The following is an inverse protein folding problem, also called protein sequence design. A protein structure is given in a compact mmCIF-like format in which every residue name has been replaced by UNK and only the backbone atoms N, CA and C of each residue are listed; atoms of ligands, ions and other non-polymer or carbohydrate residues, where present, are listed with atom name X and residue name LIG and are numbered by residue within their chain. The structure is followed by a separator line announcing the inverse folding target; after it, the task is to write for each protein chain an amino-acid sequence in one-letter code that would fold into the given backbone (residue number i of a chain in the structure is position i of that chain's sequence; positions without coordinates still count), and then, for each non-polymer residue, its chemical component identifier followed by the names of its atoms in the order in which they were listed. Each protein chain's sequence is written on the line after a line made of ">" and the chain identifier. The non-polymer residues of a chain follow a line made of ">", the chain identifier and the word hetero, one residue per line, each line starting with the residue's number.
data_IF_073920061393
#
_entry.id   IF_073920061393
#
_cell.length_a   1.000
_cell.length_b   1.000
_cell.length_c   1.000
_cell.angle_alpha   90.00
_cell.angle_beta   90.00
_cell.angle_gamma   90.00
#
_symmetry.space_group_name_H-M   'P 1'
#
loop_
_entity.id
_entity.type
_entity.pdbx_description
1 polymer ?
#
# COMPACT_ATOMS: atom_id res chain seq x y z
N UNK A 1 18.56 -6.30 21.10
CA UNK A 1 17.72 -5.82 20.29
C UNK A 1 17.07 -7.29 19.25
N UNK A 2 18.67 -7.36 18.43
CA UNK A 2 18.93 -8.17 17.48
C UNK A 2 18.39 -9.70 18.04
N UNK A 3 18.13 -10.19 19.24
CA UNK A 3 17.76 -11.68 19.39
C UNK A 3 16.40 -11.67 19.59
N UNK A 4 15.73 -10.17 19.69
CA UNK A 4 14.17 -10.03 20.27
C UNK A 4 13.74 -10.36 18.22
N UNK A 5 14.64 -9.61 17.51
CA UNK A 5 14.24 -9.66 16.26
C UNK A 5 14.06 -10.59 14.88
N UNK A 6 14.96 -11.57 15.60
CA UNK A 6 15.26 -12.81 15.14
C UNK A 6 14.11 -14.01 15.78
N UNK A 7 13.62 -13.90 16.91
CA UNK A 7 12.78 -14.68 17.44
C UNK A 7 11.45 -14.38 16.84
N UNK A 8 11.27 -13.19 16.48
CA UNK A 8 9.47 -12.89 16.21
C UNK A 8 9.54 -13.37 14.30
N UNK A 9 10.63 -13.68 13.80
CA UNK A 9 11.11 -13.73 12.23
C UNK A 9 11.11 -15.08 12.41
N UNK A 10 11.55 -16.34 13.47
CA UNK A 10 11.36 -17.20 13.62
C UNK A 10 9.75 -18.05 14.12
N UNK A 11 9.10 -17.28 14.88
CA UNK A 11 7.52 -17.41 15.41
C UNK A 11 7.18 -17.08 14.02
N UNK A 12 7.54 -16.16 13.41
CA UNK A 12 6.59 -15.91 11.66
C UNK A 12 6.58 -17.30 10.75
N UNK A 13 7.92 -17.91 10.95
CA UNK A 13 8.12 -19.03 10.05
C UNK A 13 7.43 -20.43 10.35
N UNK A 14 6.87 -20.40 11.78
CA UNK A 14 5.79 -21.55 12.64
C UNK A 14 4.92 -21.16 12.56
N UNK A 15 4.38 -19.80 12.25
CA UNK A 15 2.87 -19.97 12.35
C UNK A 15 2.03 -19.60 11.26
N UNK A 16 0.81 -20.44 11.50
CA UNK A 16 0.29 -20.86 9.78
C UNK A 16 -0.16 -19.37 9.07
N UNK A 17 -0.24 -19.35 7.35
CA UNK A 17 -0.69 -18.12 6.92
C UNK A 17 -1.63 -16.99 7.50
N UNK A 18 -2.59 -17.77 8.12
CA UNK A 18 -3.78 -17.71 8.55
C UNK A 18 -3.94 -16.03 9.93
N UNK A 19 -2.80 -16.78 10.64
CA UNK A 19 -2.40 -15.77 11.92
C UNK A 19 -1.34 -14.55 11.47
N UNK A 20 -1.38 -14.38 10.47
CA UNK A 20 -0.09 -13.07 9.73
C UNK A 20 -1.84 -11.91 9.82
N UNK A 21 -2.03 -11.36 10.87
CA UNK A 21 -2.60 -10.70 10.92
C UNK A 21 -2.89 -8.77 10.37
N UNK A 22 -1.10 -8.76 10.24
CA UNK A 22 -0.39 -7.69 9.67
C UNK A 22 -0.49 -7.51 8.15
N UNK A 23 -0.30 -8.65 7.60
CA UNK A 23 -0.50 -9.00 5.96
C UNK A 23 -1.93 -8.77 5.74
N UNK A 24 -2.93 -9.14 6.27
CA UNK A 24 -4.07 -8.85 5.84
C UNK A 24 -4.93 -7.81 6.16
N UNK A 25 -4.26 -7.03 7.53
CA UNK A 25 -4.51 -5.50 7.37
C UNK A 25 -3.82 -4.65 6.67
N UNK A 26 -3.09 -5.53 5.83
CA UNK A 26 -1.88 -4.16 4.74
C UNK A 26 -2.91 -4.75 3.81
N UNK A 27 -3.60 -5.81 3.16
CA UNK A 27 -3.67 -5.83 2.23
C UNK A 27 -5.65 -5.29 1.82
N UNK A 28 -6.08 -4.78 3.21
CA UNK A 28 -7.26 -4.31 3.70
C UNK A 28 -6.59 -2.45 3.41
N UNK A 29 -5.56 -2.16 3.66
CA UNK A 29 -5.59 -1.39 3.31
C UNK A 29 -5.02 -0.45 2.01
N UNK A 30 -4.46 -1.31 1.32
CA UNK A 30 -3.44 -1.34 0.37
C UNK A 30 -5.30 -0.89 -0.68
N UNK A 31 -5.97 -2.26 -0.29
CA UNK A 31 -7.78 -1.98 -0.81
C UNK A 31 -8.40 -1.00 -0.63
N UNK A 32 -8.51 -0.01 0.08
CA UNK A 32 -8.82 0.93 0.80
C UNK A 32 -8.41 2.10 -0.10
N UNK A 33 -7.16 2.15 -0.18
CA UNK A 33 -6.15 3.39 -0.44
C UNK A 33 -6.16 2.99 -1.59
N UNK A 34 -6.16 2.00 -2.22
CA UNK A 34 -5.95 2.50 -4.03
C UNK A 34 -7.89 2.52 -4.49
N UNK A 35 -8.56 2.11 -3.69
CA UNK A 35 -9.82 2.32 -3.96
C UNK A 35 -10.25 4.02 -3.73
N UNK A 36 -9.73 4.66 -3.13
CA UNK A 36 -9.68 6.03 -2.90
C UNK A 36 -9.15 6.52 -4.03
N UNK A 37 -7.96 6.34 -4.31
CA UNK A 37 -6.84 7.02 -5.59
C UNK A 37 -7.24 6.66 -6.47
N UNK A 38 -8.20 5.52 -7.08
CA UNK A 38 -8.76 5.53 -8.15
C UNK A 38 -9.85 6.32 -8.54
N UNK A 39 -10.91 6.22 -7.46
CA UNK A 39 -12.53 7.03 -7.04
C UNK A 39 -11.41 8.86 -7.10
N UNK A 40 -10.65 8.81 -6.38
CA UNK A 40 -9.95 10.70 -6.52
C UNK A 40 -9.92 10.95 -8.08
N UNK A 41 -8.99 10.07 -8.71
CA UNK A 41 -8.60 10.43 -10.20
C UNK A 41 -9.77 10.03 -11.23
N UNK A 42 -10.49 9.40 -10.98
CA UNK A 42 -11.58 9.01 -11.72
C UNK A 42 -12.61 10.44 -11.81
N UNK A 43 -12.90 11.18 -10.93
CA UNK A 43 -13.94 12.07 -11.04
C UNK A 43 -13.01 13.33 -10.73
N UNK A 44 -11.94 13.65 -10.39
CA UNK A 44 -11.00 14.61 -10.74
C UNK A 44 -11.42 15.97 -11.19
N UNK A 45 -11.77 15.35 -12.54
CA UNK A 45 -12.34 16.46 -14.12
C UNK A 45 -13.51 17.17 -13.18
N UNK A 46 -14.30 16.08 -12.91
CA UNK A 46 -15.80 16.61 -12.92
C UNK A 46 -15.58 17.45 -11.66
N UNK A 47 -15.10 17.19 -10.18
CA UNK A 47 -14.97 17.46 -9.52
C UNK A 47 -14.57 19.74 -9.75
N UNK A 48 -13.29 19.56 -10.53
CA UNK A 48 -12.86 21.23 -10.88
C UNK A 48 -13.68 21.43 -11.42
N UNK A 49 -14.71 20.94 -12.84
CA UNK A 49 -15.65 21.68 -13.47
C UNK A 49 -16.74 21.79 -12.74
N UNK A 50 -16.98 21.30 -11.77
CA UNK A 50 -18.00 21.24 -10.70
C UNK A 50 -17.94 22.63 -9.57
N UNK A 51 -16.82 22.10 -9.11
CA UNK A 51 -16.87 23.08 -8.17
C UNK A 51 -15.90 24.26 -8.70
N UNK A 52 -15.46 24.48 -9.84
CA UNK A 52 -14.87 25.96 -10.51
C UNK A 52 -16.01 26.50 -11.33
N UNK A 53 -16.69 27.48 -11.37
CA UNK A 53 -17.15 27.90 -12.21
C UNK A 53 -16.19 28.43 -13.48
N UNK A 54 -17.33 28.20 -14.53
CA UNK A 54 -16.36 28.63 -15.85
C UNK A 54 -15.26 27.91 -16.34
N UNK A 55 -15.28 26.62 -15.91
CA UNK A 55 -13.91 25.45 -16.08
C UNK A 55 -14.47 24.63 -17.25
N UNK A 56 -13.99 24.70 -18.39
CA UNK A 56 -14.36 23.57 -19.24
C UNK A 56 -13.51 22.13 -18.98
N UNK A 57 -13.60 21.38 -19.34
CA UNK A 57 -13.30 19.53 -19.34
C UNK A 57 -11.59 19.75 -19.99
N UNK A 58 -11.39 20.33 -20.57
CA UNK A 58 -10.24 20.53 -21.57
C UNK A 58 -8.94 21.20 -19.83
N UNK A 59 -9.63 22.24 -19.56
CA UNK A 59 -8.99 23.06 -18.30
C UNK A 59 -8.89 22.21 -17.29
N UNK A 60 -9.83 21.04 -16.95
CA UNK A 60 -10.13 20.31 -15.61
C UNK A 60 -8.65 19.11 -16.08
N UNK A 61 -8.53 18.75 -17.21
CA UNK A 61 -7.51 17.60 -17.89
C UNK A 61 -6.04 18.16 -17.35
N UNK A 62 -5.87 19.61 -17.50
CA UNK A 62 -5.10 20.68 -17.51
C UNK A 62 -4.23 20.44 -15.59
N UNK A 63 -5.04 20.31 -15.10
CA UNK A 63 -5.13 20.62 -13.94
C UNK A 63 -5.03 18.90 -13.02
N UNK A 64 -5.59 17.64 -13.50
CA UNK A 64 -5.36 16.52 -13.28
C UNK A 64 -4.02 16.53 -14.04
N UNK A 65 -3.49 16.72 -14.47
CA UNK A 65 -2.07 16.56 -15.55
C UNK A 65 -1.45 17.43 -14.70
N UNK A 66 -1.45 18.52 -14.01
CA UNK A 66 -0.74 19.31 -12.98
C UNK A 66 -0.44 18.22 -11.72
N UNK A 67 -1.69 18.10 -11.17
CA UNK A 67 -1.99 17.32 -9.78
C UNK A 67 -1.22 16.11 -10.21
N UNK A 68 -0.99 15.36 -11.23
CA UNK A 68 -0.57 14.18 -11.44
C UNK A 68 1.19 14.33 -11.53
N UNK A 69 1.78 15.67 -11.96
CA UNK A 69 2.93 16.31 -11.31
C UNK A 69 3.48 16.44 -10.36
N UNK A 70 2.84 16.98 -9.20
CA UNK A 70 2.23 17.05 -7.99
C UNK A 70 2.45 15.53 -7.44
N UNK A 71 2.19 14.86 -7.71
CA UNK A 71 2.11 13.35 -7.42
C UNK A 71 3.56 12.54 -7.56
N UNK A 72 4.28 13.12 -8.69
CA UNK A 72 5.59 12.37 -9.13
C UNK A 72 6.46 13.01 -8.44
N UNK A 73 6.70 14.15 -7.93
CA UNK A 73 7.50 15.33 -7.28
C UNK A 73 7.10 14.67 -5.58
N UNK A 74 5.94 14.48 -5.04
CA UNK A 74 5.81 14.14 -4.10
C UNK A 74 6.55 12.54 -3.73
N UNK A 75 6.32 11.75 -4.77
CA UNK A 75 7.28 10.46 -4.51
C UNK A 75 8.87 10.51 -4.64
N UNK A 76 9.39 11.72 -5.27
CA UNK A 76 10.69 11.62 -5.48
C UNK A 76 10.95 12.17 -3.92
N UNK A 77 10.34 13.39 -3.30
CA UNK A 77 10.84 13.92 -2.02
C UNK A 77 10.31 13.06 -1.02
N UNK A 78 9.19 12.40 -0.99
CA UNK A 78 8.89 10.93 0.36
C UNK A 78 9.92 10.23 0.04
N UNK A 79 10.31 9.29 -1.33
CA UNK A 79 11.46 8.61 -0.85
C UNK A 79 12.42 9.39 -0.44
N UNK A 80 13.33 10.17 -1.03
CA UNK A 80 14.40 11.14 -0.19
C UNK A 80 14.26 11.19 1.58
N UNK A 81 13.26 11.55 1.82
CA UNK A 81 12.76 11.95 3.63
C UNK A 81 12.57 10.07 3.80
N UNK A 82 12.47 9.26 2.92
CA UNK A 82 13.19 7.82 3.98
C UNK A 82 13.65 7.56 4.15
N UNK A 83 14.88 8.25 3.48
CA UNK A 83 16.18 7.57 3.36
C UNK A 83 16.51 8.90 4.98
N UNK A 84 15.77 9.67 5.98
CA UNK A 84 16.43 10.27 6.82
C UNK A 84 15.02 9.51 8.11
N UNK A 85 13.98 9.10 7.62
CA UNK A 85 12.55 8.72 8.56
C UNK A 85 12.53 7.46 8.26
N UNK A 86 12.28 7.11 9.45
CA UNK A 86 11.56 5.44 8.97
C UNK A 86 10.37 5.61 8.65
N UNK A 87 9.81 4.86 7.62
CA UNK A 87 8.97 4.70 6.64
C UNK A 87 7.46 4.27 7.04
N UNK A 88 7.63 3.98 8.76
CA UNK A 88 6.26 4.03 9.07
C UNK A 88 6.01 5.43 9.27
N UNK A 89 6.46 6.00 9.94
CA UNK A 89 6.47 7.10 10.06
C UNK A 89 5.90 8.39 8.82
N UNK A 90 6.59 8.09 7.85
CA UNK A 90 6.54 8.73 6.84
C UNK A 90 5.08 8.53 6.45
N UNK A 91 4.99 7.25 5.95
CA UNK A 91 3.62 6.66 6.19
C UNK A 91 2.31 7.32 6.58
N UNK A 92 2.48 7.59 7.76
CA UNK A 92 1.46 8.17 8.75
C UNK A 92 1.37 9.39 8.26
N UNK A 93 2.40 10.11 8.18
CA UNK A 93 2.17 11.49 7.94
C UNK A 93 1.62 11.82 7.21
N UNK A 94 2.02 11.27 5.53
CA UNK A 94 1.56 11.63 4.50
C UNK A 94 0.09 10.87 4.14
N UNK A 95 -0.73 9.40 4.82
CA UNK A 95 -1.36 9.43 4.53
C UNK A 95 -2.83 10.16 5.34
N UNK A 96 -2.46 10.27 6.60
CA UNK A 96 -2.82 11.50 7.74
C UNK A 96 -3.14 13.07 6.45
N UNK A 97 -2.06 13.56 6.34
CA UNK A 97 -2.30 14.50 5.39
C UNK A 97 -2.87 14.41 4.57
N UNK A 98 -3.02 13.16 3.71
CA UNK A 98 -4.38 12.99 2.44
C UNK A 98 -5.68 13.33 3.12
N UNK A 99 -5.78 12.61 4.27
CA UNK A 99 -6.91 12.25 4.64
C UNK A 99 -7.46 14.34 5.44
N UNK A 100 -6.57 14.72 6.10
CA UNK A 100 -6.37 16.12 6.40
C UNK A 100 -7.18 17.09 5.36
N UNK A 101 -6.28 17.04 4.42
CA UNK A 101 -6.40 17.78 3.07
C UNK A 101 -7.70 17.07 2.14
N UNK A 102 -8.15 16.62 1.84
CA UNK A 102 -9.49 15.51 1.39
C UNK A 102 -10.84 15.91 2.25
N UNK A 103 -10.97 16.41 3.06
CA UNK A 103 -11.54 16.42 4.24
C UNK A 103 -12.24 17.81 3.90
N UNK A 104 -11.91 19.02 3.82
CA UNK A 104 -11.97 20.16 3.67
C UNK A 104 -12.32 20.14 2.19
N UNK A 105 -11.76 19.45 0.95
CA UNK A 105 -12.20 19.32 -0.29
C UNK A 105 -13.88 19.07 -0.71
N UNK A 106 -13.74 18.38 0.27
CA UNK A 106 -15.52 17.76 -0.38
C UNK A 106 -15.91 19.09 0.40
N UNK A 107 -16.24 19.93 0.87
CA UNK A 107 -16.77 21.14 1.28
C UNK A 107 -16.23 22.46 0.26
N UNK A 108 -15.01 22.93 0.30
CA UNK A 108 -14.59 23.90 -0.40
C UNK A 108 -14.54 23.15 -1.85
N UNK A 109 -15.02 24.81 -2.65
CA UNK A 109 -14.98 24.70 -4.00
C UNK A 109 -13.75 25.58 -4.31
N UNK A 110 -14.12 26.22 -5.95
CA UNK A 110 -13.28 26.90 -6.17
C UNK A 110 -11.79 26.76 -6.74
N UNK A 111 -10.40 27.47 -6.96
CA UNK A 111 -9.61 27.39 -6.76
C UNK A 111 -8.90 26.79 -5.38
N UNK A 112 -9.78 26.99 -4.02
CA UNK A 112 -9.35 26.48 -3.19
C UNK A 112 -9.46 24.63 -2.97
N UNK A 113 -10.44 24.72 -3.37
CA UNK A 113 -10.70 22.56 -3.08
C UNK A 113 -9.81 22.22 -4.37
N UNK A 114 -9.42 22.77 -5.85
CA UNK A 114 -8.59 22.35 -6.37
C UNK A 114 -7.21 22.20 -5.99
N UNK A 115 -6.85 23.02 -5.16
CA UNK A 115 -5.50 23.34 -4.33
C UNK A 115 -5.18 22.47 -3.38
N UNK A 116 -6.46 22.35 -2.47
CA UNK A 116 -6.81 20.56 -1.27
C UNK A 116 -6.18 19.36 -2.32
N UNK A 117 -7.00 19.45 -3.81
CA UNK A 117 -6.63 17.76 -4.56
C UNK A 117 -5.53 17.62 -4.96
N UNK A 118 -4.92 18.98 -5.19
CA UNK A 118 -3.17 18.68 -5.71
C UNK A 118 -2.24 18.20 -4.66
N UNK A 119 -2.63 18.97 -3.35
CA UNK A 119 -1.79 18.38 -2.03
C UNK A 119 -2.35 17.01 -1.73
N UNK A 120 -3.61 16.55 -1.90
CA UNK A 120 -4.05 14.78 -1.66
C UNK A 120 -2.99 14.15 -2.43
N UNK A 121 -3.27 14.31 -4.00
CA UNK A 121 -2.27 13.79 -4.32
C UNK A 121 -1.09 13.66 -4.33
N UNK A 122 -0.34 14.93 -3.88
CA UNK A 122 1.09 15.17 -2.68
C UNK A 122 1.16 13.92 -2.28
N UNK A 123 0.79 13.93 -0.91
CA UNK A 123 0.89 12.75 -0.05
C UNK A 123 0.49 11.54 -0.30
N UNK A 124 -0.44 11.21 -1.19
CA UNK A 124 -1.17 10.24 -1.30
C UNK A 124 0.81 9.23 -2.40
N UNK A 125 0.89 9.80 -3.25
CA UNK A 125 2.34 9.34 -4.08
C UNK A 125 3.35 8.30 -3.05
N UNK A 126 3.36 8.42 -2.59
CA UNK A 126 4.24 7.44 -1.83
C UNK A 126 3.65 6.16 -0.96
N UNK A 127 2.22 6.09 -0.60
CA UNK A 127 1.50 5.59 -0.12
C UNK A 127 1.26 3.32 -0.32
N UNK A 128 1.27 4.01 -1.73
CA UNK A 128 1.49 2.58 -2.36
C UNK A 128 2.24 1.53 -2.09
N UNK A 129 3.60 2.12 -2.67
CA UNK A 129 5.09 1.56 -2.61
C UNK A 129 5.34 1.05 -0.85
N UNK A 130 4.59 2.42 0.04
CA UNK A 130 5.16 2.23 1.59
C UNK A 130 4.65 0.91 1.87
N UNK A 131 3.14 0.62 1.67
CA UNK A 131 2.66 -0.06 2.02
C UNK A 131 2.62 -1.93 2.02
N UNK A 132 3.08 -1.48 0.21
CA UNK A 132 3.51 -2.90 -0.53
C UNK A 132 4.80 -3.44 0.96
N UNK A 133 5.54 -2.56 0.90
CA UNK A 133 7.08 -2.66 1.46
C UNK A 133 6.99 -2.71 3.27
N UNK A 134 6.50 -2.23 3.61
CA UNK A 134 5.96 -2.46 5.09
C UNK A 134 4.68 -3.86 5.33
N UNK A 135 4.25 -4.27 4.13
CA UNK A 135 3.19 -5.15 4.33
C UNK A 135 3.95 -6.85 4.29
N UNK A 136 4.71 -7.02 3.52
CA UNK A 136 5.41 -7.56 2.75
C UNK A 136 6.96 -7.96 3.80
N UNK A 137 7.31 -7.41 4.81
CA UNK A 137 8.39 -7.46 5.37
C UNK A 137 8.18 -8.31 6.53
N UNK A 138 9.46 -9.31 6.85
CA UNK A 138 9.09 -10.28 7.92
C UNK A 138 8.17 -11.81 7.99
N UNK A 139 8.08 -11.38 6.32
CA UNK A 139 6.89 -12.45 5.96
C UNK A 139 7.71 -14.20 5.46
N UNK A 140 9.13 -14.81 5.79
CA UNK A 140 9.43 -15.11 5.34
C UNK A 140 9.08 -16.28 4.35
N UNK A 141 8.96 -17.32 4.69
CA UNK A 141 8.39 -19.21 3.63
C UNK A 141 7.28 -17.82 2.80
N UNK A 142 6.50 -17.50 3.46
CA UNK A 142 5.07 -16.86 3.25
C UNK A 142 5.01 -15.88 2.27
N UNK A 143 6.08 -15.10 2.06
CA UNK A 143 6.15 -13.90 1.19
C UNK A 143 5.94 -13.66 -0.32
N UNK A 144 6.32 -15.07 -1.41
CA UNK A 144 4.84 -14.80 -2.62
C UNK A 144 3.42 -15.19 -2.34
N UNK A 145 3.29 -15.63 -1.54
CA UNK A 145 1.45 -15.82 -1.20
C UNK A 145 1.09 -14.87 -0.78
N UNK A 146 1.80 -13.61 0.37
CA UNK A 146 1.48 -12.90 1.04
C UNK A 146 1.53 -11.44 0.44
N UNK A 147 2.71 -11.11 -0.70
CA UNK A 147 2.61 -10.17 -1.92
C UNK A 147 0.94 -10.43 -2.72
N UNK A 148 1.22 -11.38 -2.62
CA UNK A 148 0.07 -11.80 -3.71
C UNK A 148 -1.44 -11.06 -3.28
N UNK A 149 -1.64 -10.88 -2.00
CA UNK A 149 -2.80 -10.85 -1.10
C UNK A 149 -2.67 -9.48 -1.27
N UNK A 150 -1.64 -8.64 -0.34
CA UNK A 150 -1.39 -7.22 -0.57
C UNK A 150 -1.50 -6.58 -2.15
N UNK A 151 -0.94 -6.70 -2.97
CA UNK A 151 -1.27 -6.59 -4.17
C UNK A 151 -2.71 -7.43 -5.34
N UNK A 152 -3.43 -7.69 -4.10
CA UNK A 152 -4.81 -7.92 -4.76
C UNK A 152 -5.51 -7.08 -3.74
N UNK A 153 -5.65 -6.11 -3.45
CA UNK A 153 -6.07 -4.97 -2.75
C UNK A 153 -6.09 -4.22 -3.81
N UNK A 154 -5.82 -4.24 -4.94
CA UNK A 154 -5.52 -3.17 -6.32
C UNK A 154 -7.32 -3.30 -6.51
N UNK A 155 -8.02 -4.16 -6.38
CA UNK A 155 -8.94 -4.74 -6.68
C UNK A 155 -10.24 -3.62 -6.01
N UNK A 156 -9.90 -2.86 -4.89
CA UNK A 156 -10.36 -1.94 -4.25
C UNK A 156 -10.71 -0.24 -5.27
N UNK A 157 -9.32 -0.28 -6.44
CA UNK A 157 -10.06 0.15 -7.18
C UNK A 157 -11.39 0.31 -8.62
N UNK A 158 -11.47 -1.23 -8.86
CA UNK A 158 -12.47 -1.10 -9.41
C UNK A 158 -13.96 -1.16 -8.51
N UNK A 159 -13.62 -1.10 -7.29
CA UNK A 159 -15.09 -1.24 -6.35
C UNK A 159 -15.48 -0.09 -6.12
N UNK A 160 -14.77 0.84 -5.73
CA UNK A 160 -14.99 2.17 -5.11
C UNK A 160 -15.53 3.67 -6.17
N UNK A 161 -14.76 3.33 -7.12
CA UNK A 161 -14.97 4.37 -8.37
C UNK A 161 -16.75 4.92 -8.49
N UNK A 162 -17.47 3.25 -8.82
CA UNK A 162 -18.94 2.78 -8.86
C UNK A 162 -19.62 3.79 -7.54
N UNK A 163 -18.86 3.26 -6.33
CA UNK A 163 -19.92 3.72 -5.20
C UNK A 163 -19.67 5.23 -4.96
N UNK A 164 -18.68 5.85 -5.44
CA UNK A 164 -18.47 7.32 -5.80
C UNK A 164 -19.48 7.83 -6.51
N UNK A 165 -19.45 7.39 -7.87
CA UNK A 165 -20.61 7.43 -8.96
C UNK A 165 -22.48 7.48 -8.74
N UNK A 166 -22.51 6.37 -7.48
CA UNK A 166 -23.80 6.41 -7.20
C UNK A 166 -23.96 7.42 -6.13
N UNK A 167 -22.36 8.00 -5.18
CA UNK A 167 -22.78 9.27 -4.46
C UNK A 167 -23.08 10.43 -5.29
N UNK A 168 -22.15 10.78 -6.22
CA UNK A 168 -22.09 11.84 -7.18
C UNK A 168 -23.50 11.91 -7.75
N UNK A 169 -23.89 11.00 -8.35
CA UNK A 169 -25.59 11.13 -8.76
C UNK A 169 -26.88 11.63 -8.29
N UNK A 170 -27.04 10.60 -6.89
CA UNK A 170 -27.45 11.17 -5.93
C UNK A 170 -27.94 12.28 -5.30
N UNK A 171 -26.29 12.95 -5.01
CA UNK A 171 -26.38 14.71 -4.29
C UNK A 171 -26.10 15.45 -5.66
N UNK A 172 -26.08 15.26 -6.96
CA UNK A 172 -25.48 16.32 -7.94
C UNK A 172 -24.68 17.01 -8.01
N UNK A 173 -23.52 16.42 -6.92
CA UNK A 173 -22.69 16.94 -6.74
C UNK A 173 -21.25 16.16 -5.98
N UNK A 174 -20.51 16.61 -6.80
CA UNK A 174 -19.26 15.23 -7.06
C UNK A 174 -18.46 15.54 -6.00
N UNK A 175 -18.22 17.35 -5.33
CA UNK A 175 -17.72 17.64 -4.16
C UNK A 175 -17.89 16.74 -2.83
N UNK A 176 -19.35 16.78 -2.31
CA UNK A 176 -19.81 15.66 -1.27
C UNK A 176 -19.33 14.29 -2.09
N UNK A 177 -19.44 13.92 -3.31
CA UNK A 177 -19.00 12.48 -3.82
C UNK A 177 -17.98 12.26 -2.89
N UNK A 178 -16.95 12.88 -2.90
CA UNK A 178 -15.69 12.65 -2.19
C UNK A 178 -15.49 12.41 -0.73
N UNK A 179 -16.58 11.93 0.20
CA UNK A 179 -16.83 11.75 1.43
C UNK A 179 -16.51 9.80 1.34
N UNK A 180 -16.91 9.57 -0.06
CA UNK A 180 -16.86 7.92 -0.34
C UNK A 180 -15.27 7.80 -0.04
N UNK A 181 -14.11 8.56 -0.96
CA UNK A 181 -12.50 8.23 -0.52
C UNK A 181 -11.90 8.76 0.43
N UNK A 182 -12.76 9.86 1.19
CA UNK A 182 -12.57 10.41 2.51
C UNK A 182 -12.36 9.27 3.77
N UNK A 183 -14.19 8.65 3.52
CA UNK A 183 -14.48 7.24 4.43
C UNK A 183 -13.38 6.22 4.39
N UNK A 184 -12.52 5.66 2.93
CA UNK A 184 -11.62 4.57 2.53
C UNK A 184 -10.47 4.96 3.09
N UNK A 185 -9.74 6.73 2.85
CA UNK A 185 -8.44 6.96 3.58
C UNK A 185 -8.50 6.72 5.04
N UNK A 186 -9.68 7.22 5.88
CA UNK A 186 -9.99 7.23 7.00
C UNK A 186 -9.59 5.71 7.96
N UNK A 187 -10.31 4.51 6.73
CA UNK A 187 -9.83 3.28 7.04
C UNK A 187 -8.44 2.74 6.57
N UNK A 188 -8.27 3.15 5.52
CA UNK A 188 -6.62 2.93 5.25
C UNK A 188 -5.87 3.42 6.72
N UNK A 189 -5.84 4.29 6.81
CA UNK A 189 -4.94 5.24 8.35
C UNK A 189 -4.64 4.30 9.15
N UNK A 190 -5.93 3.20 9.47
CA UNK A 190 -5.81 2.76 10.68
C UNK A 190 -4.66 1.48 10.56
N UNK A 191 -3.98 1.11 9.08
CA UNK A 191 -3.05 0.60 9.07
C UNK A 191 -1.45 1.22 9.87
N UNK A 192 -1.27 2.03 9.62
CA UNK A 192 -0.17 2.77 9.71
C UNK A 192 -0.14 3.23 11.09
N UNK A 193 -1.20 3.65 11.49
CA UNK A 193 -1.61 3.58 12.78
C UNK A 193 -0.99 2.84 13.75
N UNK A 194 -1.47 1.35 13.27
CA UNK A 194 -1.16 -0.13 14.51
C UNK A 194 0.19 -0.43 13.90
N UNK A 195 0.93 0.35 12.76
CA UNK A 195 2.26 0.17 12.52
C UNK A 195 3.32 0.77 13.91
N UNK A 196 2.76 2.08 14.65
CA UNK A 196 3.26 2.71 14.97
C UNK A 196 3.13 2.85 16.47
N UNK A 197 1.64 2.57 16.77
CA UNK A 197 1.39 1.78 18.28
C UNK A 197 1.63 0.51 18.61
N UNK A 198 1.32 -0.30 17.64
CA UNK A 198 1.26 -1.60 18.28
C UNK A 198 2.91 -2.56 17.94
N UNK A 199 3.47 -3.13 19.07
CA UNK A 199 4.73 -3.71 19.31
C UNK A 199 4.99 -4.83 18.15
N UNK A 200 3.80 -5.34 18.03
CA UNK A 200 3.57 -6.74 17.33
C UNK A 200 3.55 -6.47 15.49
N UNK A 201 3.24 -4.80 15.63
CA UNK A 201 3.42 -4.67 13.84
C UNK A 201 4.56 -3.64 14.03
N UNK A 202 5.26 -2.91 14.48
CA UNK A 202 6.54 -2.07 14.32
C UNK A 202 7.67 -3.41 14.49
N UNK A 203 8.28 -4.24 15.47
CA UNK A 203 9.59 -5.21 15.91
C UNK A 203 9.52 -5.99 14.00
N UNK A 204 8.63 -6.53 13.35
CA UNK A 204 8.81 -6.88 12.03
C UNK A 204 8.95 -6.02 10.68
N UNK A 205 8.36 -4.38 10.94
CA UNK A 205 8.13 -3.46 10.01
C UNK A 205 10.00 -2.97 10.33
N UNK A 206 10.29 -2.91 11.68
CA UNK A 206 11.73 -2.25 11.86
C UNK A 206 12.85 -3.12 11.77
N UNK A 207 11.86 -4.15 11.39
CA UNK A 207 13.79 -5.09 11.18
C UNK A 207 14.25 -5.19 9.73
N UNK A 208 15.38 -5.07 9.41
CA UNK A 208 16.24 -4.55 9.14
C UNK A 208 17.01 -5.80 8.36
N UNK A 209 16.48 -6.80 7.43
CA UNK A 209 17.02 -7.85 7.80
C UNK A 209 17.41 -7.95 6.68
N UNK A 210 19.02 -8.39 6.49
CA UNK A 210 19.52 -8.10 5.28
C UNK A 210 18.58 -9.32 4.19
N UNK A 211 18.21 -9.24 3.20
CA UNK A 211 17.75 -9.75 2.08
C UNK A 211 18.67 -10.99 1.54
N UNK A 212 19.30 -12.27 2.60
CA UNK A 212 19.34 -13.72 2.25
C UNK A 212 18.40 -14.22 2.16
N UNK A 213 17.54 -13.66 1.24
CA UNK A 213 16.12 -14.23 0.81
C UNK A 213 16.36 -15.17 -0.14
N UNK A 214 16.98 -16.35 -0.82
CA UNK A 214 16.94 -16.68 -1.81
C UNK A 214 18.14 -17.69 -1.73
N UNK A 215 18.97 -18.13 -0.98
CA UNK A 215 19.96 -18.97 -1.01
C UNK A 215 19.95 -20.53 -0.03
N UNK A 216 18.93 -20.56 0.71
CA UNK A 216 18.63 -21.69 1.10
C UNK A 216 18.03 -22.86 -0.05
N UNK A 217 18.73 -23.48 -1.06
CA UNK A 217 18.73 -24.17 -1.59
C UNK A 217 18.11 -25.61 -1.04
N UNK A 218 17.05 -25.86 -1.37
CA UNK A 218 15.77 -27.20 -0.53
C UNK A 218 16.91 -28.04 -1.34
N UNK A 219 18.06 -28.78 -0.56
CA UNK A 219 18.98 -29.89 -0.98
C UNK A 219 18.40 -31.19 -0.52
N UNK A 220 16.77 -31.03 -0.63
CA UNK A 220 16.07 -32.15 0.13
C UNK A 220 15.14 -32.17 -1.32
N UNK A 221 15.43 -33.10 -1.98
CA UNK A 221 14.91 -33.82 -3.15
C UNK A 221 15.87 -34.59 -4.30
N UNK A 222 17.25 -35.13 -3.26
CA UNK A 222 17.56 -36.23 -4.59
C UNK A 222 18.19 -37.38 -3.46
N UNK A 223 17.20 -37.73 -2.88
CA UNK A 223 17.91 -39.21 -1.96
C UNK A 223 17.51 -40.45 -2.73
N UNK A 224 17.68 -40.84 -4.06
CA UNK A 224 16.99 -41.92 -4.45
C UNK A 224 17.60 -42.56 -5.60
N UNK A 225 18.64 -41.92 -6.47
CA UNK A 225 19.32 -42.92 -7.91
C UNK A 225 20.50 -42.73 -7.22
N UNK A 226 21.30 -42.58 -6.20
CA UNK A 226 22.93 -42.56 -6.41
C UNK A 226 23.37 -43.51 -5.54
N UNK A 227 22.20 -44.27 -4.83
CA UNK A 227 22.59 -45.35 -3.88
C UNK A 227 22.94 -46.77 -3.97
N UNK A 228 22.03 -47.00 -5.15
CA UNK A 228 21.53 -48.02 -6.20
C UNK A 228 23.18 -48.46 -7.19
N UNK A 229 23.64 -47.35 -7.40
CA UNK A 229 25.26 -47.11 -8.29
C UNK A 229 26.42 -47.72 -7.60
N UNK A 230 25.97 -47.20 -6.25
CA UNK A 230 27.62 -47.67 -5.20
C UNK A 230 27.61 -49.13 -5.02
N UNK A 231 26.33 -49.69 -4.63
CA UNK A 231 25.78 -50.79 -4.31
C UNK A 231 26.78 -51.98 -5.48
N UNK A 232 26.05 -51.37 -7.22
CA UNK A 232 26.68 -52.22 -7.78
C UNK A 232 27.97 -52.19 -8.26
N UNK A 233 28.65 -50.99 -8.13
CA UNK A 233 29.88 -51.27 -8.53
C UNK A 233 30.96 -51.39 -7.54
N UNK A 234 30.45 -51.56 -5.82
CA UNK A 234 31.46 -52.80 -4.93
C UNK A 234 31.16 -54.02 -5.21
N UNK A 235 29.45 -54.92 -5.76
CA UNK A 235 29.68 -55.88 -5.86
C UNK A 235 30.54 -56.44 -7.28
N UNK A 236 30.99 -56.05 -8.12
CA UNK A 236 32.08 -56.37 -8.99
C UNK A 236 33.50 -56.36 -8.71
N UNK A 237 34.04 -55.81 -7.87
CA UNK A 237 35.29 -56.25 -7.53
C UNK A 237 35.61 -57.42 -6.43
N UNK A 238 34.77 -58.10 -5.86
CA UNK A 238 34.97 -59.18 -4.97
C UNK A 238 34.84 -60.80 -5.69
#
# INVERSE_FOLDING_TARGET
>A
MEARDQEALFEGNKASFWKQYRLFHAAFAQFCYVGAQVAIAGYFINYVVETRPGTSTSTGSKFLSGAQGAFAVGRVLGTVLMKFVRPRYVLLAFMAGATIFLAPATKTGDDVGVSFMFLVLFFESICFPTIVALGTRGLGRHYKRGSGWIIGGVLGGAAVPPLLGVVADLHNNTGIAMVVPLAFFAAAVTYPIALNFVASYRIPADATTDSSVGLVENNGDEKGSDVERVEETVMSKV
#
